data_IF_241974641803
#
_entry.id   IF_241974641803
#
_cell.length_a   1.000
_cell.length_b   1.000
_cell.length_c   1.000
_cell.angle_alpha   90.00
_cell.angle_beta   90.00
_cell.angle_gamma   90.00
#
_symmetry.space_group_name_H-M   'P 1'
#
loop_
_entity.id
_entity.type
_entity.pdbx_description
1 polymer ?
#
# COMPACT_ATOMS: atom_id res chain seq x y z
N UNK A 1 -14.24 -26.03 0.93
CA UNK A 1 -13.69 -25.42 2.05
C UNK A 1 -12.11 -26.25 1.92
N UNK A 2 -11.65 -27.54 1.77
CA UNK A 2 -10.73 -28.01 1.00
C UNK A 2 -9.82 -27.72 -0.14
N UNK A 3 -10.62 -27.57 -0.71
CA UNK A 3 -9.81 -27.06 -2.75
C UNK A 3 -9.09 -25.02 -2.44
N UNK A 4 -9.81 -24.49 -1.67
CA UNK A 4 -9.24 -23.35 -1.13
C UNK A 4 -7.88 -23.06 -0.68
N UNK A 5 -8.05 -24.10 0.57
CA UNK A 5 -6.86 -23.73 1.28
C UNK A 5 -5.49 -25.10 0.31
N UNK A 6 -5.65 -26.13 -0.40
CA UNK A 6 -4.89 -26.28 -1.14
C UNK A 6 -3.81 -25.24 -2.08
N UNK A 7 -5.45 -24.56 -2.63
CA UNK A 7 -4.12 -23.20 -3.83
C UNK A 7 -3.38 -22.63 -2.84
N UNK A 8 -4.05 -22.07 -2.03
CA UNK A 8 -3.16 -21.04 -1.10
C UNK A 8 -1.61 -21.36 -0.44
N UNK A 9 -1.65 -23.30 -0.49
CA UNK A 9 -0.51 -23.66 0.01
C UNK A 9 0.72 -23.62 -1.50
N UNK A 10 -0.30 -24.26 -2.76
CA UNK A 10 0.29 -24.29 -3.81
C UNK A 10 1.27 -22.33 -3.92
N UNK A 11 0.22 -21.94 -3.94
CA UNK A 11 0.56 -20.30 -4.50
C UNK A 11 1.53 -19.55 -3.53
N UNK A 12 1.78 -20.09 -2.33
CA UNK A 12 2.56 -19.57 -1.14
C UNK A 12 3.88 -20.07 -1.84
N UNK A 13 4.01 -21.41 -1.79
CA UNK A 13 5.05 -22.74 -2.34
C UNK A 13 6.33 -21.91 -3.83
N UNK A 14 5.01 -21.84 -4.54
CA UNK A 14 5.87 -20.71 -5.67
C UNK A 14 6.45 -19.60 -5.78
N UNK A 15 5.72 -18.64 -4.61
CA UNK A 15 5.96 -17.46 -4.41
C UNK A 15 7.10 -17.66 -3.51
N UNK A 16 7.70 -18.43 -2.43
CA UNK A 16 8.50 -18.62 -1.54
C UNK A 16 9.54 -19.08 -2.31
N UNK A 17 9.42 -19.93 -3.26
CA UNK A 17 10.56 -20.85 -3.75
C UNK A 17 11.22 -20.04 -5.08
N UNK A 18 10.05 -19.34 -5.94
CA UNK A 18 10.88 -18.48 -7.21
C UNK A 18 10.18 -19.59 -8.55
N UNK A 19 10.04 -20.55 -8.10
CA UNK A 19 10.24 -22.27 -9.03
C UNK A 19 8.81 -21.70 -9.90
N UNK A 20 9.36 -21.67 -11.51
CA UNK A 20 8.48 -21.40 -12.70
C UNK A 20 8.50 -19.79 -12.79
N UNK A 21 8.79 -18.51 -12.22
CA UNK A 21 8.86 -17.33 -12.52
C UNK A 21 9.28 -17.03 -13.94
N UNK A 22 8.41 -16.81 -14.61
CA UNK A 22 8.28 -16.04 -15.53
C UNK A 22 8.55 -14.32 -15.73
N UNK A 23 7.92 -13.70 -14.37
CA UNK A 23 8.36 -12.18 -14.73
C UNK A 23 9.02 -11.83 -13.27
N UNK A 24 9.80 -10.48 -13.41
CA UNK A 24 10.73 -9.83 -12.24
C UNK A 24 9.77 -8.55 -11.97
N UNK A 25 9.30 -8.13 -10.81
CA UNK A 25 9.38 -6.96 -10.30
C UNK A 25 10.62 -6.88 -9.82
N UNK A 26 11.56 -5.29 -10.37
CA UNK A 26 12.00 -4.33 -9.42
C UNK A 26 11.47 -3.75 -8.61
N UNK A 27 11.71 -3.75 -7.45
CA UNK A 27 11.19 -2.65 -6.62
C UNK A 27 12.65 -1.77 -6.03
N UNK A 28 13.17 -0.93 -6.28
CA UNK A 28 14.57 -0.35 -5.53
C UNK A 28 15.19 -1.01 -6.15
N UNK A 29 16.31 -1.41 -5.03
CA UNK A 29 17.23 -2.90 -4.87
C UNK A 29 16.97 -4.37 -4.69
N UNK A 30 15.47 -4.36 -4.46
CA UNK A 30 14.80 -5.71 -4.63
C UNK A 30 14.10 -6.06 -5.69
N UNK A 31 14.62 -7.24 -6.31
CA UNK A 31 14.03 -7.78 -7.19
C UNK A 31 13.06 -9.31 -6.78
N UNK A 32 12.09 -8.97 -7.10
CA UNK A 32 11.12 -10.11 -6.91
C UNK A 32 10.86 -11.29 -8.16
N UNK A 33 10.84 -12.40 -7.62
CA UNK A 33 10.88 -13.57 -8.70
C UNK A 33 9.66 -13.75 -9.17
N UNK A 34 8.09 -13.58 -9.62
CA UNK A 34 7.09 -13.87 -9.63
C UNK A 34 6.31 -14.68 -11.12
N UNK A 35 4.70 -14.68 -10.99
CA UNK A 35 4.81 -15.58 -12.07
C UNK A 35 3.65 -14.62 -12.35
N UNK A 36 3.64 -14.59 -13.90
CA UNK A 36 2.85 -13.80 -14.95
C UNK A 36 1.55 -13.78 -14.48
N UNK A 37 1.34 -15.14 -14.76
CA UNK A 37 -0.49 -15.90 -14.53
C UNK A 37 -1.05 -15.33 -13.24
N UNK A 38 -0.25 -15.54 -12.11
CA UNK A 38 -0.83 -15.03 -10.76
C UNK A 38 -0.56 -13.39 -11.01
N UNK A 39 -0.04 -12.88 -10.98
CA UNK A 39 0.30 -11.16 -10.92
C UNK A 39 -0.90 -10.46 -11.52
N UNK A 40 -0.71 -11.18 -13.42
CA UNK A 40 -1.53 -10.48 -14.05
C UNK A 40 -2.96 -10.59 -13.66
N UNK A 41 -3.55 -11.74 -13.27
CA UNK A 41 -4.88 -12.46 -12.89
C UNK A 41 -5.44 -11.60 -11.40
N UNK A 42 -4.20 -11.11 -10.74
CA UNK A 42 -4.93 -10.20 -9.18
C UNK A 42 -4.36 -8.73 -9.09
N UNK A 43 -3.55 -8.70 -10.12
CA UNK A 43 -3.62 -6.91 -10.65
C UNK A 43 -3.82 -6.52 -12.17
N UNK A 44 -5.36 -5.65 -12.13
CA UNK A 44 -5.30 -5.06 -13.77
C UNK A 44 -4.31 -4.30 -13.90
N UNK A 45 -3.56 -3.65 -13.49
CA UNK A 45 -2.49 -2.68 -13.52
C UNK A 45 -1.23 -3.28 -14.15
N UNK A 46 -0.93 -4.31 -12.95
CA UNK A 46 0.32 -5.02 -13.71
C UNK A 46 0.38 -6.19 -15.19
N UNK A 47 -1.58 -6.32 -15.69
CA UNK A 47 -1.66 -7.17 -16.49
C UNK A 47 -1.42 -5.80 -17.52
N UNK A 48 -1.70 -5.04 -17.82
CA UNK A 48 -1.80 -4.05 -18.38
C UNK A 48 -0.35 -3.22 -18.80
N UNK A 49 0.53 -3.26 -17.28
CA UNK A 49 1.83 -3.17 -17.75
C UNK A 49 2.65 -4.10 -19.02
N UNK A 50 2.25 -5.54 -18.22
CA UNK A 50 2.51 -6.97 -18.59
C UNK A 50 2.34 -6.81 -20.33
N UNK A 51 0.71 -6.41 -20.60
CA UNK A 51 0.48 -6.54 -21.67
C UNK A 51 1.21 -5.36 -23.10
N UNK A 52 1.01 -4.30 -22.19
CA UNK A 52 2.19 -3.23 -23.23
C UNK A 52 3.47 -3.69 -23.64
N UNK A 53 4.46 -4.73 -22.60
CA UNK A 53 5.83 -5.10 -23.34
C UNK A 53 5.43 -5.91 -24.02
N UNK A 54 5.03 -6.73 -23.96
CA UNK A 54 4.55 -7.49 -24.94
C UNK A 54 4.80 -7.75 -26.18
N UNK A 55 3.41 -5.67 -26.66
CA UNK A 55 2.70 -5.81 -27.97
C UNK A 55 4.24 -4.73 -28.30
N UNK A 56 5.14 -3.99 -27.15
CA UNK A 56 6.59 -3.57 -27.68
C UNK A 56 7.66 -4.28 -28.28
N UNK A 57 7.67 -5.86 -27.50
CA UNK A 57 8.33 -6.53 -27.59
C UNK A 57 8.54 -7.34 -29.49
N UNK A 58 6.89 -7.68 -29.63
CA UNK A 58 6.13 -8.20 -31.10
C UNK A 58 6.49 -6.93 -31.92
N UNK A 59 6.34 -5.65 -31.61
CA UNK A 59 6.99 -4.52 -32.72
C UNK A 59 8.35 -4.69 -33.23
N UNK A 60 9.21 -4.83 -31.90
CA UNK A 60 10.53 -4.37 -32.18
C UNK A 60 11.05 -5.94 -32.51
N UNK A 61 10.89 -7.15 -32.34
CA UNK A 61 10.95 -8.26 -33.20
C UNK A 61 10.40 -7.74 -34.65
N UNK A 62 9.82 -7.82 -35.03
CA UNK A 62 8.86 -7.59 -36.39
C UNK A 62 9.73 -6.79 -37.02
N UNK A 63 10.28 -5.18 -36.54
CA UNK A 63 11.28 -4.41 -37.05
C UNK A 63 12.73 -5.04 -37.06
N UNK A 64 13.35 -6.14 -36.59
CA UNK A 64 14.54 -6.40 -36.27
C UNK A 64 14.44 -7.55 -37.83
N UNK A 65 13.11 -8.38 -37.71
CA UNK A 65 13.16 -9.69 -38.59
C UNK A 65 12.97 -8.28 -40.47
N UNK A 66 12.55 -7.35 -40.04
CA UNK A 66 12.45 -6.29 -41.30
C UNK A 66 13.81 -5.92 -41.66
N UNK A 67 14.85 -5.51 -40.86
CA UNK A 67 15.84 -4.75 -40.81
C UNK A 67 16.69 -6.08 -41.52
N UNK A 68 16.61 -7.54 -40.96
CA UNK A 68 17.25 -9.05 -41.80
C UNK A 68 17.22 -8.67 -42.93
N UNK A 69 15.81 -8.75 -43.37
CA UNK A 69 15.36 -8.82 -44.04
C UNK A 69 16.14 -8.08 -45.19
N UNK A 70 15.99 -6.66 -45.13
CA UNK A 70 16.79 -5.60 -45.83
C UNK A 70 18.16 -5.60 -45.95
N UNK A 71 18.75 -6.30 -44.58
CA UNK A 71 20.01 -6.39 -44.46
C UNK A 71 20.59 -7.98 -44.81
N UNK A 72 19.67 -8.55 -45.52
CA UNK A 72 20.29 -10.18 -46.57
C UNK A 72 20.53 -10.11 -48.12
N UNK A 73 19.74 -8.10 -48.58
CA UNK A 73 20.30 -7.88 -49.23
C UNK A 73 21.24 -7.06 -49.49
N UNK A 74 21.78 -6.38 -48.15
CA UNK A 74 22.88 -5.49 -48.39
C UNK A 74 23.97 -6.29 -48.15
N UNK A 75 23.57 -7.72 -46.82
CA UNK A 75 24.89 -8.68 -46.37
C UNK A 75 26.01 -9.33 -47.44
N UNK A 76 24.78 -9.76 -48.23
CA UNK A 76 25.57 -10.53 -49.77
C UNK A 76 26.60 -9.45 -50.40
N UNK A 77 26.57 -8.04 -50.30
CA UNK A 77 27.54 -7.23 -50.67
C UNK A 77 28.88 -6.87 -49.81
N UNK A 78 28.29 -7.35 -48.51
CA UNK A 78 29.09 -6.88 -47.46
C UNK A 78 30.13 -7.73 -47.07
N UNK A 79 29.57 -9.09 -46.93
CA UNK A 79 30.33 -10.38 -46.53
C UNK A 79 31.78 -10.20 -47.16
N UNK A 80 32.40 -10.13 -48.37
CA UNK A 80 33.13 -9.20 -48.61
C UNK A 80 34.44 -8.62 -47.90
N UNK A 81 34.18 -7.89 -47.07
CA UNK A 81 34.82 -7.10 -45.75
C UNK A 81 34.47 -7.06 -44.50
N UNK A 82 35.74 -7.21 -43.89
CA UNK A 82 35.77 -7.16 -42.11
C UNK A 82 35.44 -8.84 -41.81
N UNK A 83 36.34 -8.95 -41.48
CA UNK A 83 37.06 -10.09 -40.01
C UNK A 83 37.51 -9.44 -39.47
N UNK A 84 37.74 -9.78 -37.93
CA UNK A 84 38.53 -8.46 -36.48
C UNK A 84 37.51 -7.41 -36.24
N UNK A 85 37.12 -6.77 -35.09
CA UNK A 85 37.64 -7.66 -33.81
C UNK A 85 36.49 -7.61 -32.78
N UNK A 86 37.12 -8.58 -31.36
CA UNK A 86 36.80 -8.65 -29.88
C UNK A 86 36.73 -6.95 -29.25
N UNK A 87 35.80 -7.27 -28.26
CA UNK A 87 36.80 -6.91 -26.87
C UNK A 87 34.87 -6.40 -25.72
N UNK A 88 35.31 -6.85 -24.47
CA UNK A 88 34.39 -6.86 -23.53
C UNK A 88 34.49 -5.29 -22.70
N UNK A 89 33.47 -5.41 -21.59
CA UNK A 89 34.04 -4.68 -20.69
C UNK A 89 32.83 -4.76 -19.68
N UNK A 90 32.99 -4.83 -18.31
CA UNK A 90 32.37 -5.12 -17.30
C UNK A 90 32.17 -4.33 -16.17
N UNK A 91 31.06 -4.33 -15.31
CA UNK A 91 30.37 -4.17 -13.71
C UNK A 91 30.52 -2.77 -13.52
N UNK A 92 29.07 -2.91 -12.45
CA UNK A 92 29.03 -2.64 -10.90
C UNK A 92 28.77 -1.24 -10.49
N UNK A 93 28.16 -0.76 -9.76
CA UNK A 93 27.28 0.18 -8.45
C UNK A 93 26.57 0.26 -7.97
N UNK A 94 25.43 0.98 -6.88
CA UNK A 94 25.88 0.65 -5.76
C UNK A 94 24.76 1.31 -4.73
N UNK A 95 24.31 0.45 -3.35
CA UNK A 95 24.00 1.23 -2.30
C UNK A 95 22.27 1.63 -2.06
N UNK A 96 21.38 1.10 -1.20
CA UNK A 96 22.07 0.79 0.14
C UNK A 96 20.80 0.30 0.70
N UNK A 97 21.05 -0.74 2.04
CA UNK A 97 19.80 -1.32 2.79
C UNK A 97 19.30 -0.92 3.67
N UNK A 98 17.63 -0.60 3.90
CA UNK A 98 16.81 -0.13 4.43
C UNK A 98 16.13 -0.82 5.23
N UNK A 99 17.26 -1.37 6.89
CA UNK A 99 16.31 -1.77 7.90
C UNK A 99 15.08 -1.04 8.18
N UNK A 100 14.32 -2.80 8.42
CA UNK A 100 12.24 -2.64 8.16
C UNK A 100 12.08 -3.49 9.18
N UNK A 101 13.09 -3.82 10.54
CA UNK A 101 13.14 -4.40 11.98
C UNK A 101 12.66 -3.25 12.89
N UNK A 102 11.68 -2.64 13.07
CA UNK A 102 11.09 -1.97 13.92
C UNK A 102 9.00 -2.36 13.77
N UNK A 103 8.89 -3.36 14.93
CA UNK A 103 7.81 -3.48 14.55
C UNK A 103 6.32 -2.50 14.26
N UNK A 104 6.43 -2.19 13.28
CA UNK A 104 5.30 -1.02 12.81
C UNK A 104 4.00 -1.73 12.36
N UNK A 105 3.30 -2.16 13.12
CA UNK A 105 1.68 -2.75 12.44
C UNK A 105 0.70 -1.81 11.90
N UNK A 106 0.58 -0.80 12.38
CA UNK A 106 0.34 0.52 11.75
C UNK A 106 0.69 0.78 10.09
N UNK A 107 1.71 0.84 10.71
CA UNK A 107 2.24 1.68 9.12
C UNK A 107 2.57 0.40 8.01
N UNK A 108 3.00 -1.01 8.89
CA UNK A 108 2.84 -1.75 7.39
C UNK A 108 1.49 -2.41 7.06
N UNK A 109 0.69 -1.96 7.89
CA UNK A 109 -0.79 -2.12 6.98
C UNK A 109 -1.19 -0.95 6.43
N UNK A 110 -1.27 0.21 6.62
CA UNK A 110 -1.18 1.20 6.24
C UNK A 110 -0.61 1.09 4.79
N UNK A 111 0.94 1.29 4.57
CA UNK A 111 1.35 0.57 3.37
C UNK A 111 1.08 -0.15 2.28
N UNK A 112 0.57 -1.54 3.26
CA UNK A 112 0.06 -2.48 2.44
C UNK A 112 -1.13 -1.86 1.85
N UNK A 113 -2.25 -1.32 2.57
CA UNK A 113 -3.35 -0.42 1.97
C UNK A 113 -3.16 0.09 1.16
N UNK A 114 -2.56 1.07 1.03
CA UNK A 114 -1.95 1.86 -0.49
C UNK A 114 -1.59 1.06 -1.03
N UNK A 115 -0.71 0.21 -1.28
CA UNK A 115 -0.23 -0.30 -2.05
C UNK A 115 -1.04 -1.30 -2.98
N UNK A 116 -1.98 -1.89 -1.76
CA UNK A 116 -3.20 -2.66 -2.97
C UNK A 116 -4.13 -1.67 -3.43
N UNK A 117 -4.13 -0.80 -3.00
CA UNK A 117 -5.01 0.22 -4.20
C UNK A 117 -4.56 0.64 -5.33
N UNK A 118 -3.09 1.06 -5.35
CA UNK A 118 -2.01 1.30 -6.26
C UNK A 118 -2.31 0.52 -7.57
N UNK A 119 -2.41 -0.88 -6.88
CA UNK A 119 -2.00 -2.01 -7.82
C UNK A 119 -3.60 -2.76 -8.15
N UNK A 120 -4.82 -2.60 -7.68
CA UNK A 120 -5.52 -2.60 -7.89
C UNK A 120 -6.21 -4.49 -7.25
N UNK A 121 -5.30 -4.47 -6.25
CA UNK A 121 -5.70 -6.20 -5.38
C UNK A 121 -6.64 -6.06 -4.13
N UNK A 122 -7.70 -5.99 -4.54
CA UNK A 122 -8.72 -5.58 -3.61
C UNK A 122 -8.62 -6.80 -2.84
N UNK A 123 -8.68 -7.65 -2.35
CA UNK A 123 -7.99 -8.81 -1.79
C UNK A 123 -6.89 -8.81 -0.44
N UNK A 124 -5.70 -8.19 -1.26
CA UNK A 124 -4.80 -7.57 -0.41
C UNK A 124 -5.21 -5.91 0.55
N UNK A 125 -5.76 -5.47 -0.36
CA UNK A 125 -6.14 -4.14 -0.01
C UNK A 125 -7.09 -4.50 1.85
N UNK A 126 -8.36 -5.34 1.68
CA UNK A 126 -9.35 -5.67 2.44
C UNK A 126 -8.34 -6.22 3.61
N UNK A 127 -7.56 -7.44 3.81
CA UNK A 127 -6.48 -8.21 4.40
C UNK A 127 -6.27 -6.80 5.38
N UNK A 128 -5.31 -6.23 4.57
CA UNK A 128 -4.88 -4.67 5.13
C UNK A 128 -5.12 -3.84 6.05
N UNK A 129 -6.52 -3.89 5.87
CA UNK A 129 -7.70 -2.46 6.94
C UNK A 129 -8.11 -3.41 7.55
N UNK A 130 -8.19 -4.64 7.56
CA UNK A 130 -8.60 -5.76 8.92
C UNK A 130 -7.64 -5.80 9.83
N UNK A 131 -6.43 -5.82 9.27
CA UNK A 131 -5.11 -5.95 10.15
C UNK A 131 -4.92 -4.35 10.86
N UNK A 132 -5.09 -3.83 10.08
CA UNK A 132 -5.05 -2.77 10.91
C UNK A 132 -5.95 -2.35 12.15
N UNK A 133 -7.45 -2.18 11.63
CA UNK A 133 -8.39 -2.43 12.59
C UNK A 133 -7.77 -2.96 14.09
N UNK A 134 -7.38 -4.47 13.54
CA UNK A 134 -7.25 -5.29 14.73
C UNK A 134 -6.03 -4.63 15.98
N UNK A 135 -5.04 -3.74 15.18
CA UNK A 135 -4.06 -3.53 15.52
C UNK A 135 -4.44 -1.99 16.21
N UNK A 136 -4.94 -1.22 16.15
CA UNK A 136 -5.72 -0.20 16.32
C UNK A 136 -5.82 0.25 17.50
N UNK A 137 -6.21 -0.64 18.65
CA UNK A 137 -6.50 -0.47 20.07
C UNK A 137 -5.24 -0.57 21.02
N UNK A 138 -4.31 -1.30 20.25
CA UNK A 138 -2.87 -1.21 21.07
C UNK A 138 -1.77 -0.88 20.71
N UNK A 139 -2.16 0.38 19.85
CA UNK A 139 -0.85 0.72 18.67
C UNK A 139 -1.61 2.52 18.85
N UNK A 140 -2.51 2.71 19.01
CA UNK A 140 -2.84 4.38 18.65
C UNK A 140 -1.95 5.00 19.40
N UNK A 141 -1.52 5.08 20.16
CA UNK A 141 -0.43 5.81 21.27
C UNK A 141 1.33 5.46 20.40
N UNK A 142 1.23 5.44 19.69
CA UNK A 142 2.74 5.13 19.02
C UNK A 142 3.26 5.64 17.58
N UNK A 143 4.24 5.98 17.85
CA UNK A 143 4.68 6.72 16.55
C UNK A 143 4.27 6.17 15.20
N UNK A 144 4.03 4.94 15.29
CA UNK A 144 4.25 4.23 13.95
C UNK A 144 2.50 4.50 13.87
N UNK A 145 1.48 4.81 14.50
CA UNK A 145 0.32 5.46 14.48
C UNK A 145 0.45 6.76 13.60
N UNK A 146 1.49 8.05 14.11
CA UNK A 146 1.51 9.19 13.63
C UNK A 146 1.81 9.17 11.97
N UNK A 147 2.88 8.16 11.79
CA UNK A 147 3.65 8.17 10.62
C UNK A 147 2.62 7.40 8.86
N UNK A 148 1.58 6.30 9.99
CA UNK A 148 0.15 5.55 9.19
C UNK A 148 -0.83 6.81 8.88
N UNK A 149 -0.89 7.54 10.07
CA UNK A 149 -1.89 8.90 9.70
C UNK A 149 -1.43 10.00 8.20
N UNK A 150 0.49 10.28 8.37
CA UNK A 150 0.44 11.15 7.53
C UNK A 150 0.69 10.30 6.36
N UNK A 151 0.97 8.76 6.16
CA UNK A 151 1.13 8.46 4.99
C UNK A 151 -0.51 8.08 4.11
N UNK A 152 -1.55 7.95 4.99
CA UNK A 152 -2.20 7.81 4.52
C UNK A 152 -3.25 9.57 4.32
N UNK A 153 -2.86 10.71 4.48
CA UNK A 153 -3.05 11.65 4.30
C UNK A 153 -2.13 12.17 3.04
N UNK A 154 -0.98 11.66 2.24
CA UNK A 154 -0.21 11.68 1.73
C UNK A 154 -0.37 11.10 0.32
N UNK A 155 -1.09 9.51 0.60
CA UNK A 155 -1.33 9.20 -0.72
C UNK A 155 -3.04 9.70 -1.09
N UNK A 156 -3.07 9.02 -2.58
CA UNK A 156 -3.94 10.01 -3.46
C UNK A 156 -5.95 9.86 -2.48
N UNK A 157 -6.16 11.34 -2.91
CA UNK A 157 -7.42 11.39 -1.94
C UNK A 157 -8.39 10.94 -2.43
N UNK A 158 -8.73 10.24 -3.38
CA UNK A 158 -10.41 9.74 -3.65
C UNK A 158 -9.88 8.29 -3.56
N UNK A 159 -8.92 7.50 -2.87
CA UNK A 159 -9.23 6.29 -3.09
C UNK A 159 -9.26 5.33 -1.52
N UNK A 160 -9.30 6.53 -0.55
CA UNK A 160 -8.40 5.64 0.52
C UNK A 160 -9.69 6.32 1.67
N UNK A 161 -10.65 6.85 1.78
CA UNK A 161 -11.49 7.40 2.36
C UNK A 161 -11.49 6.44 3.84
N UNK A 162 -12.16 4.71 3.14
CA UNK A 162 -12.20 3.80 4.05
C UNK A 162 -11.00 3.81 5.30
N UNK A 163 -9.68 3.38 5.69
CA UNK A 163 -9.12 3.53 5.96
C UNK A 163 -8.65 4.74 7.06
N UNK A 164 -8.49 6.21 6.09
CA UNK A 164 -8.38 7.06 6.72
C UNK A 164 -9.72 7.90 7.62
N UNK A 165 -10.68 7.57 7.45
CA UNK A 165 -11.68 7.77 8.64
C UNK A 165 -11.90 6.63 9.49
N UNK A 166 -11.47 5.71 9.39
CA UNK A 166 -10.98 4.65 10.44
C UNK A 166 -9.86 5.43 11.74
N UNK A 167 -8.87 5.55 11.34
CA UNK A 167 -7.48 6.16 11.71
C UNK A 167 -7.91 7.33 12.27
N UNK A 168 -8.69 8.37 11.39
CA UNK A 168 -9.28 9.67 11.97
C UNK A 168 -10.11 9.27 12.96
N UNK A 169 -10.82 8.48 13.23
CA UNK A 169 -12.00 7.71 14.19
C UNK A 169 -11.09 7.99 15.60
N UNK A 170 -10.21 7.28 15.39
CA UNK A 170 -9.25 6.73 16.37
C UNK A 170 -8.49 7.82 17.21
N UNK A 171 -7.78 8.66 16.22
CA UNK A 171 -7.79 9.63 16.78
C UNK A 171 -8.25 11.12 17.57
N UNK A 172 -9.38 10.95 17.16
CA UNK A 172 -10.37 11.84 17.69
C UNK A 172 -11.10 11.10 18.92
N UNK A 173 -11.02 10.27 19.53
CA UNK A 173 -11.39 9.57 20.13
C UNK A 173 -10.39 9.33 21.47
N UNK A 174 -8.92 9.41 21.17
CA UNK A 174 -7.32 9.82 21.82
C UNK A 174 -7.20 10.88 21.78
N UNK A 175 -7.94 11.85 21.49
CA UNK A 175 -6.86 13.39 20.58
C UNK A 175 -6.24 14.19 22.31
N UNK A 176 -7.08 13.92 23.27
CA UNK A 176 -6.52 14.76 24.27
C UNK A 176 -5.33 13.92 24.49
N UNK A 177 -4.80 12.53 24.54
CA UNK A 177 -3.76 12.08 25.09
C UNK A 177 -2.57 12.09 24.06
N UNK A 178 -3.18 11.95 22.83
CA UNK A 178 -1.86 12.23 21.33
C UNK A 178 -1.55 13.71 21.19
N UNK A 179 -2.73 14.90 21.71
CA UNK A 179 -2.01 15.97 21.99
C UNK A 179 -0.78 16.40 23.30
N UNK A 180 -1.04 15.18 23.96
CA UNK A 180 0.53 15.50 24.70
C UNK A 180 1.74 15.05 23.84
N UNK A 181 1.39 14.20 22.95
CA UNK A 181 2.88 13.90 21.98
C UNK A 181 3.23 14.87 21.42
N UNK A 182 4.35 15.46 20.90
CA UNK A 182 4.99 16.30 20.22
C UNK A 182 5.03 15.84 18.55
N UNK A 183 4.89 14.42 18.18
CA UNK A 183 5.38 14.04 17.13
C UNK A 183 3.80 14.54 15.69
N UNK A 184 2.68 14.04 17.44
CA UNK A 184 1.47 14.08 16.76
C UNK A 184 1.22 15.60 16.47
N UNK A 185 1.25 16.77 17.28
CA UNK A 185 1.38 18.01 17.65
C UNK A 185 1.93 18.47 16.39
N UNK A 186 3.13 18.35 15.88
CA UNK A 186 3.79 18.70 14.59
C UNK A 186 3.46 18.21 13.19
N UNK A 187 2.41 17.09 13.59
CA UNK A 187 2.12 16.40 12.06
C UNK A 187 0.86 17.26 11.98
N UNK A 188 0.14 17.57 13.06
CA UNK A 188 -1.18 18.70 12.80
C UNK A 188 -0.93 19.82 12.44
N UNK A 189 0.38 20.59 13.14
CA UNK A 189 0.43 21.91 12.69
C UNK A 189 0.98 21.91 11.31
N UNK A 190 2.08 21.07 10.79
CA UNK A 190 1.98 20.61 9.31
C UNK A 190 1.29 20.31 8.04
N UNK A 191 -0.02 19.67 8.96
CA UNK A 191 -1.28 19.19 8.04
C UNK A 191 -2.46 19.54 8.67
N UNK A 192 -2.51 20.85 7.80
CA UNK A 192 -4.27 21.62 8.35
C UNK A 192 -5.43 20.71 8.30
N UNK A 193 -5.81 19.71 7.26
CA UNK A 193 -6.79 18.69 7.00
C UNK A 193 -6.74 17.48 7.72
N UNK A 194 -5.55 16.72 8.02
CA UNK A 194 -5.41 16.36 9.57
C UNK A 194 -5.44 16.60 10.90
N UNK A 195 -5.42 18.03 10.92
CA UNK A 195 -6.04 18.63 11.93
C UNK A 195 -7.80 19.04 12.24
N UNK A 196 -8.03 19.57 11.42
CA UNK A 196 -9.45 19.43 11.04
C UNK A 196 -10.07 18.25 11.48
N UNK A 197 -9.72 17.46 10.49
CA UNK A 197 -10.70 15.89 10.79
C UNK A 197 -9.94 15.52 11.74
N UNK A 198 -9.36 15.09 12.41
CA UNK A 198 -9.33 14.49 13.88
C UNK A 198 -10.04 15.55 14.72
N UNK A 199 -10.10 17.23 14.86
CA UNK A 199 -10.93 17.91 15.59
C UNK A 199 -12.70 17.38 15.39
N UNK A 200 -12.67 17.53 13.91
CA UNK A 200 -14.17 17.02 13.72
C UNK A 200 -14.90 15.65 14.36
N UNK A 201 -13.68 14.40 14.31
CA UNK A 201 -14.13 13.24 14.71
C UNK A 201 -13.80 13.66 15.79
N UNK A 202 -13.13 14.59 17.02
CA UNK A 202 -12.91 14.12 18.55
C UNK A 202 -14.48 14.90 18.96
N UNK A 203 -15.09 15.63 18.11
CA UNK A 203 -16.53 16.52 18.90
C UNK A 203 -17.88 15.36 18.91
N UNK A 204 -17.51 14.33 17.52
CA UNK A 204 -18.83 12.81 17.61
C UNK A 204 -18.66 12.73 18.92
N UNK A 205 -16.95 12.15 18.74
CA UNK A 205 -17.10 11.08 19.79
C UNK A 205 -17.43 11.57 21.22
N UNK A 206 -17.40 12.93 21.99
CA UNK A 206 -17.67 13.48 22.96
C UNK A 206 -19.17 13.31 23.46
N UNK A 207 -20.17 13.49 22.32
CA UNK A 207 -21.50 13.07 22.42
C UNK A 207 -22.06 11.72 22.55
N UNK A 208 -21.65 10.58 22.93
CA UNK A 208 -21.63 10.01 23.68
C UNK A 208 -21.44 9.63 25.08
N UNK A 209 -20.48 10.86 26.20
CA UNK A 209 -20.31 10.85 27.49
C UNK A 209 -21.02 11.46 28.04
N UNK A 210 -22.24 12.42 27.53
CA UNK A 210 -22.73 13.41 28.12
C UNK A 210 -23.93 13.43 28.06
N UNK A 211 -24.79 12.71 29.02
CA UNK A 211 -25.95 13.24 29.80
C UNK A 211 -25.91 12.42 30.96
N UNK A 212 -25.55 13.33 32.18
CA UNK A 212 -25.58 12.70 33.40
C UNK A 212 -27.74 12.70 33.87
N UNK A 213 -28.51 11.81 33.60
CA UNK A 213 -29.21 11.99 34.34
C UNK A 213 -29.69 12.51 35.52
N UNK A 214 -30.87 13.48 35.18
CA UNK A 214 -31.01 14.39 36.12
C UNK A 214 -31.49 13.96 37.20
N UNK A 215 -31.08 14.25 38.80
CA UNK A 215 -32.09 13.03 39.59
C UNK A 215 -33.24 13.84 39.38
N UNK A 216 -34.50 12.64 39.71
CA UNK A 216 -35.60 13.00 39.78
C UNK A 216 -36.20 13.72 41.31
N UNK A 217 -36.42 15.04 41.23
CA UNK A 217 -36.91 15.85 42.63
C UNK A 217 -38.06 15.20 42.53
N UNK A 218 -38.45 14.41 43.78
CA UNK A 218 -39.87 13.93 44.47
C UNK A 218 -40.84 15.23 44.21
N UNK A 219 -41.66 15.62 43.89
CA UNK A 219 -42.27 16.43 44.39
C UNK A 219 -43.54 16.05 45.24
N UNK A 220 -43.20 15.93 46.35
CA UNK A 220 -43.96 16.43 48.07
C UNK A 220 -45.06 17.68 47.77
N UNK A 221 -46.28 17.87 47.29
CA UNK A 221 -46.74 18.99 48.00
C UNK A 221 -47.66 18.30 48.82
N UNK A 222 -47.01 19.11 49.88
CA UNK A 222 -47.69 19.40 51.27
C UNK A 222 -48.37 21.14 51.45
N UNK A 223 -49.64 21.19 50.89
CA UNK A 223 -50.24 22.38 51.40
C UNK A 223 -50.79 22.41 52.52
N UNK A 224 -50.35 23.42 53.69
CA UNK A 224 -50.82 23.40 54.78
C UNK A 224 -52.29 23.75 54.81
N UNK A 225 -52.73 23.25 55.88
CA UNK A 225 -54.19 23.32 56.53
C UNK A 225 -54.59 24.85 56.88
N UNK A 226 -55.62 25.59 56.18
CA UNK A 226 -55.93 26.94 56.88
C UNK A 226 -57.43 26.76 57.46
#
# INVERSE_FOLDING_TARGET
>A
MAEAAGLKSVTSSLLSTGRYSDLQIVCKEKTFNVHRAICCLASKVLAAAVDREWKLWQYQQQRRQQRQKKSRGIMKHVKKHAKHHHESTANLAHSQPIDTTGRNPLLNNALAFVLGDKYDVSGFKNLAKAKYEAALPDYWNSASFVDSLKLLYEASPDSERDLRDIAVKAAGNHARELMDHGEFCALCKANAEIAFDVLAASLVSGKTRGIPAAPAVSQQYEKCPC
#
